data_IF_762945907904
#
_entry.id   IF_762945907904
#
_cell.length_a   1.000
_cell.length_b   1.000
_cell.length_c   1.000
_cell.angle_alpha   90.00
_cell.angle_beta   90.00
_cell.angle_gamma   90.00
#
_symmetry.space_group_name_H-M   'P 1'
#
loop_
_entity.id
_entity.type
_entity.pdbx_description
1 polymer ?
#
# COMPACT_ATOMS: atom_id res chain seq x y z
N UNK A 1 -8.87 -13.35 -4.87
CA UNK A 1 -9.42 -12.39 -3.70
C UNK A 1 -9.43 -10.81 -4.65
N UNK A 2 -10.44 -10.71 -4.47
CA UNK A 2 -10.32 -9.18 -5.38
C UNK A 2 -11.24 -8.17 -4.47
N UNK A 3 -11.09 -6.94 -4.38
CA UNK A 3 -11.14 -5.73 -3.61
C UNK A 3 -12.21 -5.18 -4.18
N UNK A 4 -13.50 -4.80 -3.21
CA UNK A 4 -15.15 -4.15 -3.58
C UNK A 4 -15.13 -3.36 -3.19
N UNK A 5 -15.58 -2.38 -4.27
CA UNK A 5 -15.70 -0.79 -4.07
C UNK A 5 -17.06 -0.78 -3.95
N UNK A 6 -18.24 -0.25 -2.80
CA UNK A 6 -19.48 -0.17 -2.95
C UNK A 6 -19.82 1.48 -3.14
N UNK A 7 -20.24 1.59 -3.98
CA UNK A 7 -20.53 3.11 -4.77
C UNK A 7 -22.35 3.14 -4.23
N UNK A 8 -22.37 4.12 -3.14
CA UNK A 8 -23.26 3.88 -2.86
C UNK A 8 -24.28 4.68 -3.50
N UNK A 9 -24.33 5.47 -4.57
CA UNK A 9 -25.23 6.29 -5.25
C UNK A 9 -25.40 5.78 -6.29
N UNK A 10 -24.71 4.43 -6.61
CA UNK A 10 -25.15 3.88 -8.35
C UNK A 10 -25.52 2.34 -8.06
N UNK A 11 -25.64 2.23 -6.27
CA UNK A 11 -26.32 0.94 -5.77
C UNK A 11 -25.15 -0.40 -6.41
N UNK A 12 -24.05 -0.02 -6.56
CA UNK A 12 -23.23 -1.07 -7.58
C UNK A 12 -21.99 -1.17 -7.10
N UNK A 13 -21.06 -2.90 -7.15
CA UNK A 13 -19.96 -2.72 -6.72
C UNK A 13 -19.24 -2.50 -7.94
N UNK A 14 -17.51 -1.30 -7.36
CA UNK A 14 -16.79 -1.50 -8.78
C UNK A 14 -15.52 -2.19 -7.63
N UNK A 15 -15.05 -3.95 -8.66
CA UNK A 15 -14.46 -4.35 -8.77
C UNK A 15 -12.81 -3.80 -8.83
N UNK A 16 -11.56 -4.24 -8.30
CA UNK A 16 -9.99 -4.15 -8.70
C UNK A 16 -9.58 -5.79 -8.30
N UNK A 17 -8.90 -5.77 -9.59
CA UNK A 17 -8.35 -7.24 -9.53
C UNK A 17 -6.87 -6.78 -9.04
N UNK A 18 -7.00 -6.83 -7.53
CA UNK A 18 -5.91 -6.71 -6.91
C UNK A 18 -5.18 -7.94 -6.39
N UNK A 19 -4.05 -8.21 -5.69
CA UNK A 19 -3.58 -9.25 -4.28
C UNK A 19 -4.83 -9.39 -3.41
N UNK A 20 -4.85 -10.19 -2.63
CA UNK A 20 -5.08 -10.10 -1.32
C UNK A 20 -4.37 -8.61 -0.57
N UNK A 21 -5.29 -7.93 0.31
CA UNK A 21 -4.85 -6.49 0.91
C UNK A 21 -4.89 -7.23 2.67
N UNK A 22 -3.81 -6.18 2.89
CA UNK A 22 -3.72 -6.71 4.50
C UNK A 22 -3.80 -5.73 5.17
N UNK A 23 -4.15 -4.46 4.39
CA UNK A 23 -4.44 -2.93 5.33
C UNK A 23 -4.58 -2.35 4.04
N UNK A 24 -5.47 -1.25 4.57
CA UNK A 24 -5.81 -0.45 3.52
C UNK A 24 -6.21 0.95 3.95
N UNK A 25 -5.13 2.16 4.75
CA UNK A 25 -5.41 3.36 5.07
C UNK A 25 -5.33 4.43 3.68
N UNK A 26 -5.89 5.24 4.08
CA UNK A 26 -5.91 6.25 3.35
C UNK A 26 -5.29 7.23 3.24
N UNK A 27 -4.62 7.35 2.22
CA UNK A 27 -3.57 8.68 1.85
C UNK A 27 -3.69 10.00 1.46
N UNK A 28 -4.98 10.19 0.67
CA UNK A 28 -5.61 11.19 0.49
C UNK A 28 -7.07 11.27 0.24
N UNK A 29 -8.23 11.81 0.43
CA UNK A 29 -9.53 11.63 -0.43
C UNK A 29 -9.28 11.17 -1.58
N UNK A 30 -9.98 9.99 -1.35
CA UNK A 30 -10.17 8.95 -2.88
C UNK A 30 -9.07 8.14 -3.03
N UNK A 31 -7.38 8.37 -2.19
CA UNK A 31 -6.33 7.49 -2.41
C UNK A 31 -6.05 6.43 -1.17
N UNK A 32 -6.21 5.34 -1.94
CA UNK A 32 -5.63 4.26 -0.84
C UNK A 32 -4.53 3.53 -0.56
N UNK A 33 -3.65 3.36 -0.14
CA UNK A 33 -2.77 2.72 -0.08
C UNK A 33 -3.09 1.24 0.28
N UNK A 34 -2.68 0.25 -0.04
CA UNK A 34 -3.07 -1.13 -0.26
C UNK A 34 -1.42 -1.77 0.24
N UNK A 35 -1.51 -2.90 1.43
CA UNK A 35 -0.51 -3.54 1.32
C UNK A 35 -1.35 -4.93 1.13
N UNK A 36 0.11 -5.43 -0.15
CA UNK A 36 -0.37 -7.31 -0.46
C UNK A 36 0.23 -7.81 -0.41
N UNK A 37 0.26 -8.99 -1.00
CA UNK A 37 1.81 -10.30 -1.10
C UNK A 37 2.62 -10.06 -2.22
N UNK A 38 2.47 -8.83 -2.66
CA UNK A 38 3.60 -8.13 -3.98
C UNK A 38 4.05 -6.90 -3.64
N UNK A 39 3.94 -6.22 -2.86
CA UNK A 39 4.01 -4.88 -2.55
C UNK A 39 3.09 -4.07 -1.39
N UNK A 40 3.47 -2.52 -1.97
CA UNK A 40 2.34 -1.28 -1.79
C UNK A 40 1.80 -0.95 -2.98
N UNK A 41 0.57 -1.22 -3.12
CA UNK A 41 -0.17 -0.49 -3.93
C UNK A 41 -0.95 0.96 -3.88
N UNK A 42 -0.73 2.20 -4.44
CA UNK A 42 -1.90 2.88 -4.78
C UNK A 42 -3.49 2.58 -5.28
N UNK A 43 -4.10 2.81 -4.80
CA UNK A 43 -5.73 2.76 -5.37
C UNK A 43 -6.25 3.97 -5.72
N UNK A 44 -6.72 4.60 -6.36
CA UNK A 44 -7.33 6.21 -7.28
C UNK A 44 -8.66 5.50 -7.29
N UNK A 45 -9.56 5.88 -5.97
CA UNK A 45 -10.92 5.59 -6.04
C UNK A 45 -11.87 6.31 -7.54
N UNK A 46 -11.71 7.92 -7.69
CA UNK A 46 -11.66 8.40 -8.26
C UNK A 46 -11.74 7.79 -10.03
N UNK A 47 -10.60 7.37 -10.17
CA UNK A 47 -10.21 7.13 -11.93
C UNK A 47 -10.02 5.63 -11.92
N UNK A 48 -10.27 4.87 -10.85
CA UNK A 48 -10.23 3.93 -10.45
C UNK A 48 -8.79 2.68 -10.90
N UNK A 49 -7.86 4.00 -10.74
CA UNK A 49 -6.65 3.11 -11.31
C UNK A 49 -5.61 2.50 -10.26
N UNK A 50 -4.81 1.59 -10.52
CA UNK A 50 -4.11 0.92 -9.21
C UNK A 50 -2.45 1.32 -9.72
N UNK A 51 -1.72 1.81 -8.86
CA UNK A 51 -0.16 2.27 -9.39
C UNK A 51 0.39 0.87 -8.34
N UNK A 52 1.76 0.68 -8.49
CA UNK A 52 2.50 0.16 -7.46
C UNK A 52 3.57 0.67 -7.17
N UNK A 53 3.86 1.32 -5.75
CA UNK A 53 4.43 1.88 -5.05
C UNK A 53 5.83 1.44 -4.54
N UNK A 54 5.74 0.09 -4.26
CA UNK A 54 6.71 -0.76 -3.83
C UNK A 54 6.45 -1.81 -4.42
N UNK A 55 7.28 -2.32 -4.66
CA UNK A 55 7.32 -4.22 -5.83
C UNK A 55 8.46 -5.32 -4.86
N UNK A 56 8.02 -5.99 -4.44
CA UNK A 56 8.70 -7.28 -4.60
C UNK A 56 8.54 -7.60 -2.66
N UNK A 57 8.00 -6.85 -2.26
CA UNK A 57 7.64 -7.29 -0.98
C UNK A 57 6.28 -7.70 -0.48
N UNK A 58 6.17 -9.12 0.63
CA UNK A 58 5.16 -9.17 1.56
C UNK A 58 4.82 -8.20 2.57
N UNK A 59 4.00 -7.39 2.04
CA UNK A 59 3.65 -6.13 3.06
C UNK A 59 2.43 -6.35 3.80
N UNK A 60 2.79 -5.76 5.60
CA UNK A 60 1.41 -6.05 6.21
C UNK A 60 0.64 -5.05 6.87
N UNK A 61 1.73 -4.09 6.75
CA UNK A 61 0.64 -2.32 7.29
C UNK A 61 1.68 -1.28 7.15
N UNK A 62 0.88 -0.35 7.12
CA UNK A 62 1.73 0.95 7.20
C UNK A 62 1.25 2.21 7.69
N UNK A 63 2.34 3.23 7.98
CA UNK A 63 1.91 4.51 8.18
C UNK A 63 2.39 5.67 7.48
N UNK A 64 1.92 6.47 7.39
CA UNK A 64 1.83 7.78 6.72
C UNK A 64 2.33 9.32 7.72
N UNK A 65 3.53 9.75 7.36
CA UNK A 65 4.12 10.68 8.44
C UNK A 65 4.78 11.58 7.19
N UNK A 66 3.52 12.64 6.95
CA UNK A 66 4.58 13.35 6.54
C UNK A 66 4.25 13.25 4.48
N UNK A 67 5.46 13.38 3.92
CA UNK A 67 5.83 12.68 2.98
C UNK A 67 6.61 11.18 2.56
N UNK A 68 6.09 10.71 4.19
CA UNK A 68 7.23 9.34 4.24
C UNK A 68 5.94 8.49 4.31
N UNK A 69 5.88 7.38 3.95
CA UNK A 69 5.13 6.31 3.69
C UNK A 69 6.10 4.88 4.25
N UNK A 70 6.17 4.29 5.61
CA UNK A 70 6.64 3.76 6.55
C UNK A 70 5.89 2.03 6.29
N UNK A 71 6.27 1.32 5.63
CA UNK A 71 5.84 0.27 5.50
C UNK A 71 6.67 -1.25 6.34
N UNK A 72 5.81 -1.82 6.85
CA UNK A 72 6.16 -3.25 7.71
C UNK A 72 5.80 -4.29 6.60
N UNK A 73 6.85 -5.03 7.14
CA UNK A 73 6.80 -6.30 6.19
C UNK A 73 6.90 -7.72 6.88
N UNK A 74 7.00 -8.37 6.02
CA UNK A 74 7.09 -9.84 6.36
C UNK A 74 8.56 -10.10 5.94
N UNK A 75 9.72 -10.57 6.55
CA UNK A 75 11.09 -10.62 6.24
C UNK A 75 12.23 -9.88 5.60
N UNK A 76 11.44 -8.39 5.31
CA UNK A 76 12.32 -7.74 4.25
C UNK A 76 12.75 -6.50 5.15
N UNK A 77 11.87 -6.46 6.32
CA UNK A 77 12.43 -5.53 7.39
C UNK A 77 11.31 -4.70 7.29
N UNK A 78 11.86 -3.10 7.45
CA UNK A 78 11.38 -2.01 7.29
C UNK A 78 11.37 -1.02 5.84
N UNK A 79 10.13 -0.70 5.47
CA UNK A 79 10.55 -0.19 4.17
C UNK A 79 10.36 1.39 4.42
N UNK A 80 10.85 2.32 3.76
CA UNK A 80 10.61 3.79 3.96
C UNK A 80 10.23 4.08 2.30
N UNK A 81 9.47 4.64 2.37
CA UNK A 81 8.91 5.35 0.51
C UNK A 81 8.85 7.19 0.67
N UNK A 82 9.60 7.58 0.45
CA UNK A 82 9.43 8.88 -0.19
C UNK A 82 8.21 9.12 -1.57
N UNK A 83 7.23 9.89 -1.25
CA UNK A 83 6.49 9.84 -1.78
C UNK A 83 6.20 10.72 -2.86
N UNK A 84 7.03 11.80 -2.65
CA UNK A 84 7.16 12.74 -3.59
C UNK A 84 8.34 12.57 -4.39
N UNK A 85 9.65 12.20 -3.74
CA UNK A 85 11.04 11.75 -4.87
C UNK A 85 10.76 10.63 -5.27
N UNK A 86 9.62 9.56 -5.04
CA UNK A 86 9.42 8.05 -5.24
C UNK A 86 11.00 7.24 -4.86
N UNK A 87 11.40 7.69 -3.55
CA UNK A 87 12.32 6.50 -3.56
C UNK A 87 12.41 5.82 -2.40
N UNK A 88 12.81 4.84 -2.26
CA UNK A 88 12.63 3.55 -1.74
C UNK A 88 13.93 3.12 -1.05
N UNK A 89 14.00 3.17 0.73
CA UNK A 89 15.17 2.69 1.30
C UNK A 89 14.20 1.30 1.82
N UNK A 90 14.94 0.79 1.87
CA UNK A 90 14.96 -0.97 3.18
C UNK A 90 15.64 -1.12 4.50
N UNK A 91 15.39 -1.18 5.70
CA UNK A 91 15.79 -1.38 6.93
C UNK A 91 15.49 -2.98 7.08
N UNK A 92 16.63 -3.15 7.25
CA UNK A 92 16.46 -4.84 7.36
C UNK A 92 17.58 -5.18 8.75
N UNK A 93 17.54 -6.84 9.52
CA UNK A 93 17.87 -6.96 10.72
C UNK A 93 19.53 -6.73 10.73
N UNK A 94 20.35 -6.56 9.69
CA UNK A 94 21.88 -5.58 9.90
C UNK A 94 21.51 -4.41 10.11
N UNK A 95 20.08 -3.90 9.71
CA UNK A 95 20.17 -2.26 10.38
C UNK A 95 19.80 -2.57 12.23
N UNK A 96 19.95 -3.20 12.58
CA UNK A 96 19.27 -3.78 13.87
C UNK A 96 17.49 -3.64 14.36
N UNK A 97 17.08 -4.25 13.30
CA UNK A 97 15.86 -4.38 13.24
C UNK A 97 15.54 -5.87 13.76
N UNK A 98 14.37 -6.21 14.76
CA UNK A 98 14.21 -7.28 15.15
C UNK A 98 13.76 -8.08 14.15
N UNK A 99 13.67 -9.60 13.83
CA UNK A 99 12.96 -10.46 12.73
C UNK A 99 11.78 -10.89 13.37
#
# INVERSE_FOLDING_TARGET
>A
QKLSCYLIKEDRFREYPVQPVSAFPELSPGKLLLTTSRGLLLLDKNQGTVETLVEGSLTQDVVVTGYTIWVATCRDGLIRYDYDKQLTERFTTESGLPS
#
